data_IF_692734117119
#
_entry.id   IF_692734117119
#
_cell.length_a   1.000
_cell.length_b   1.000
_cell.length_c   1.000
_cell.angle_alpha   90.00
_cell.angle_beta   90.00
_cell.angle_gamma   90.00
#
_symmetry.space_group_name_H-M   'P 1'
#
loop_
_entity.id
_entity.type
_entity.pdbx_description
1 polymer ?
#
# COMPACT_ATOMS: atom_id res chain seq x y z
N UNK A 1 17.70 -14.97 -33.26
CA UNK A 1 18.38 -14.36 -34.13
C UNK A 1 18.19 -14.12 -36.11
N UNK A 2 17.64 -14.94 -36.59
CA UNK A 2 17.28 -15.47 -38.02
C UNK A 2 16.01 -14.18 -38.46
N UNK A 3 15.78 -13.51 -37.61
CA UNK A 3 14.72 -12.35 -37.85
C UNK A 3 14.80 -10.87 -37.83
N UNK A 4 16.09 -10.75 -36.66
CA UNK A 4 16.90 -9.53 -36.60
C UNK A 4 18.05 -9.16 -36.23
N UNK A 5 18.33 -10.01 -36.59
CA UNK A 5 20.29 -10.25 -36.65
C UNK A 5 20.90 -10.11 -35.32
N UNK A 6 19.91 -9.60 -34.46
CA UNK A 6 20.72 -9.57 -32.99
C UNK A 6 19.97 -10.30 -32.00
N UNK A 7 20.44 -10.55 -31.01
CA UNK A 7 19.76 -11.12 -29.57
C UNK A 7 19.19 -9.25 -28.63
N UNK A 8 18.54 -9.60 -28.21
CA UNK A 8 17.97 -8.48 -27.16
C UNK A 8 19.04 -8.62 -25.83
N UNK A 9 18.66 -7.44 -25.20
CA UNK A 9 19.48 -7.50 -24.29
C UNK A 9 18.89 -7.93 -23.22
N UNK A 10 19.83 -8.30 -22.27
CA UNK A 10 19.20 -9.40 -21.09
C UNK A 10 19.84 -8.52 -19.68
N UNK A 11 18.71 -7.68 -19.22
CA UNK A 11 18.75 -6.93 -18.02
C UNK A 11 18.42 -7.36 -16.89
N UNK A 12 19.01 -8.60 -15.84
CA UNK A 12 18.13 -9.09 -14.78
C UNK A 12 17.93 -8.28 -13.97
N UNK A 13 18.92 -6.71 -13.13
CA UNK A 13 17.88 -6.19 -12.20
C UNK A 13 17.14 -5.45 -12.50
N UNK A 14 16.99 -4.61 -13.74
CA UNK A 14 16.02 -3.87 -14.51
C UNK A 14 15.67 -4.13 -15.63
N UNK A 15 14.93 -4.99 -16.15
CA UNK A 15 14.02 -4.84 -17.30
C UNK A 15 13.33 -4.02 -17.69
N UNK A 16 13.33 -3.98 -18.74
CA UNK A 16 12.35 -3.30 -19.66
C UNK A 16 10.96 -4.04 -19.90
N UNK A 17 10.82 -5.28 -19.76
CA UNK A 17 10.32 -6.26 -19.64
C UNK A 17 10.55 -7.79 -18.99
N UNK A 18 9.37 -7.95 -18.50
CA UNK A 18 9.39 -9.55 -17.91
C UNK A 18 8.62 -10.36 -18.46
N UNK A 19 8.94 -11.35 -18.41
CA UNK A 19 8.03 -12.58 -19.04
C UNK A 19 8.00 -13.77 -17.99
N UNK A 20 7.19 -14.50 -17.64
CA UNK A 20 7.44 -15.59 -16.96
C UNK A 20 6.42 -16.85 -17.60
N UNK A 21 7.21 -17.59 -17.26
CA UNK A 21 7.01 -19.29 -17.86
C UNK A 21 6.87 -20.30 -17.07
N UNK A 22 5.63 -20.55 -17.26
CA UNK A 22 5.05 -21.85 -16.38
C UNK A 22 4.63 -22.69 -17.03
N UNK A 23 5.14 -23.98 -16.71
CA UNK A 23 5.28 -25.43 -17.52
C UNK A 23 4.53 -26.10 -16.72
N UNK A 24 3.62 -26.90 -16.51
CA UNK A 24 2.76 -27.62 -15.77
C UNK A 24 2.21 -29.17 -17.17
N UNK A 25 2.45 -30.37 -16.88
CA UNK A 25 2.94 -31.34 -17.96
C UNK A 25 3.46 -30.83 -18.78
N UNK A 26 2.36 -31.15 -19.77
CA UNK A 26 2.07 -30.73 -21.37
C UNK A 26 2.05 -29.28 -21.98
N UNK A 27 1.76 -28.49 -20.98
CA UNK A 27 1.19 -27.35 -21.48
C UNK A 27 2.16 -26.38 -20.85
N UNK A 28 2.74 -25.17 -21.36
CA UNK A 28 3.47 -23.89 -21.08
C UNK A 28 2.62 -22.57 -21.02
N UNK A 29 2.72 -21.84 -20.52
CA UNK A 29 2.19 -20.60 -20.26
C UNK A 29 3.15 -19.68 -20.48
N UNK A 30 3.29 -18.88 -21.03
CA UNK A 30 4.28 -17.73 -21.15
C UNK A 30 3.34 -16.23 -20.56
N UNK A 31 3.45 -15.50 -20.01
CA UNK A 31 2.91 -14.26 -19.17
C UNK A 31 3.89 -13.48 -19.59
N UNK A 32 3.25 -12.30 -19.75
CA UNK A 32 4.03 -11.31 -20.06
C UNK A 32 4.05 -10.17 -18.84
N UNK A 33 4.73 -9.65 -17.95
CA UNK A 33 4.15 -8.97 -16.69
C UNK A 33 4.63 -7.42 -17.34
N UNK A 34 2.73 -6.85 -17.59
CA UNK A 34 2.90 -5.33 -17.90
C UNK A 34 2.96 -4.69 -16.72
N UNK A 35 3.04 -4.47 -15.25
CA UNK A 35 3.28 -4.18 -14.08
C UNK A 35 4.93 -3.63 -14.36
N UNK A 36 5.69 -4.51 -14.35
CA UNK A 36 6.87 -3.88 -13.95
C UNK A 36 7.59 -4.80 -12.59
N UNK A 37 7.40 -3.85 -11.30
CA UNK A 37 7.89 -4.19 -10.47
C UNK A 37 6.01 -4.48 -9.20
N UNK A 38 6.22 -5.27 -8.38
CA UNK A 38 5.18 -5.57 -7.56
C UNK A 38 4.27 -4.91 -7.49
N UNK A 39 3.03 -4.82 -7.23
CA UNK A 39 1.60 -3.87 -7.20
C UNK A 39 1.66 -3.79 -5.69
N UNK A 40 2.11 -4.30 -4.85
CA UNK A 40 1.91 -4.17 -3.35
C UNK A 40 3.22 -2.71 -2.86
N UNK A 41 4.01 -2.65 -4.05
CA UNK A 41 4.70 -1.11 -3.71
C UNK A 41 4.05 0.17 -4.07
N UNK A 42 3.19 0.57 -3.35
CA UNK A 42 2.26 1.65 -3.58
C UNK A 42 3.25 3.22 -3.66
N UNK A 43 4.48 3.37 -3.41
CA UNK A 43 5.73 4.01 -3.28
C UNK A 43 5.35 4.70 -2.08
N UNK A 44 4.50 5.09 -1.05
CA UNK A 44 4.38 6.04 -0.24
C UNK A 44 5.17 5.45 1.10
N UNK A 45 6.13 4.08 1.16
CA UNK A 45 6.51 3.60 2.21
C UNK A 45 8.06 3.96 1.80
N UNK A 46 8.32 5.26 3.06
CA UNK A 46 10.03 4.94 2.62
C UNK A 46 10.63 4.23 3.42
N UNK A 47 10.43 3.98 5.03
CA UNK A 47 10.86 3.49 6.00
C UNK A 47 9.82 1.85 6.41
N UNK A 48 10.35 0.97 6.37
CA UNK A 48 9.84 -0.62 7.02
C UNK A 48 10.31 -0.29 8.51
N UNK A 49 9.66 -0.85 9.18
CA UNK A 49 9.82 -1.74 10.37
C UNK A 49 10.32 -2.75 10.18
N UNK A 50 10.35 -3.64 11.18
CA UNK A 50 10.76 -5.05 11.08
C UNK A 50 9.88 -5.87 10.45
N UNK A 51 8.64 -5.81 10.38
CA UNK A 51 7.86 -6.76 9.55
C UNK A 51 6.43 -5.94 9.09
N UNK A 52 6.78 -5.29 8.68
CA UNK A 52 5.61 -4.40 8.02
C UNK A 52 4.47 -5.66 6.95
N UNK A 53 3.29 -5.17 7.51
CA UNK A 53 2.36 -5.48 6.74
C UNK A 53 2.43 -5.31 5.37
N UNK A 54 2.06 -5.81 4.46
CA UNK A 54 1.82 -5.84 2.63
C UNK A 54 0.28 -5.28 2.30
N UNK A 55 1.01 -3.86 1.91
CA UNK A 55 -0.11 -2.89 1.27
C UNK A 55 -1.00 -3.35 0.38
N UNK A 56 -1.24 -4.66 0.00
CA UNK A 56 -2.70 -5.37 -0.89
C UNK A 56 -2.91 -6.16 0.18
N UNK A 57 -2.46 -6.38 1.39
CA UNK A 57 -3.00 -7.21 2.10
C UNK A 57 -4.05 -5.99 3.40
N UNK A 58 -3.24 -4.98 3.40
CA UNK A 58 -4.26 -3.85 4.21
C UNK A 58 -5.26 -3.76 3.15
N UNK A 59 -5.39 -3.09 2.41
CA UNK A 59 -5.86 -2.92 1.27
C UNK A 59 -7.15 -3.60 1.32
N UNK A 60 -6.62 -4.83 1.39
CA UNK A 60 -8.10 -6.09 0.90
C UNK A 60 -8.64 -5.83 2.61
N UNK A 61 -8.00 -6.10 3.36
CA UNK A 61 -8.69 -5.72 5.22
C UNK A 61 -9.81 -4.64 5.24
N UNK A 62 -8.99 -3.38 4.58
CA UNK A 62 -9.79 -2.27 4.18
C UNK A 62 -11.33 -2.38 3.65
N UNK A 63 -11.06 -2.97 2.52
CA UNK A 63 -12.38 -3.37 1.89
C UNK A 63 -13.15 -3.98 2.20
N UNK A 64 -12.65 -5.73 2.65
CA UNK A 64 -13.61 -6.82 3.85
C UNK A 64 -14.31 -6.08 4.73
N UNK A 65 -13.87 -4.83 5.35
CA UNK A 65 -14.49 -4.53 6.88
C UNK A 65 -15.73 -4.09 6.16
N UNK A 66 -15.63 -3.26 4.87
CA UNK A 66 -16.57 -2.41 4.29
C UNK A 66 -16.73 -0.97 4.90
N UNK A 67 -15.38 -0.57 5.79
CA UNK A 67 -15.78 0.57 6.27
C UNK A 67 -15.48 1.54 5.19
N UNK A 68 -16.95 2.64 5.13
CA UNK A 68 -17.00 3.50 4.05
C UNK A 68 -16.88 5.07 4.10
N UNK A 69 -16.66 5.88 5.21
CA UNK A 69 -16.18 6.57 6.28
C UNK A 69 -17.29 7.22 6.68
N UNK A 70 -18.48 6.31 7.05
CA UNK A 70 -19.51 6.68 7.12
C UNK A 70 -19.47 6.99 9.35
N UNK A 71 -17.99 6.40 9.63
CA UNK A 71 -17.53 6.27 11.30
C UNK A 71 -16.33 6.42 11.03
N UNK A 72 -15.82 7.12 12.21
CA UNK A 72 -14.38 7.24 12.41
C UNK A 72 -13.42 5.88 12.56
N UNK A 73 -12.57 5.57 11.84
CA UNK A 73 -11.90 4.39 12.00
C UNK A 73 -10.51 4.72 12.94
N UNK A 74 -9.98 3.73 13.26
CA UNK A 74 -8.81 3.70 14.66
C UNK A 74 -7.93 2.32 13.86
N UNK A 75 -7.16 2.59 13.67
CA UNK A 75 -5.77 1.88 14.09
C UNK A 75 -4.30 2.04 15.60
N UNK A 76 -4.99 1.45 16.83
CA UNK A 76 -4.41 1.18 17.69
C UNK A 76 -3.39 0.90 18.17
N UNK A 77 -2.32 0.27 17.01
CA UNK A 77 -1.49 -0.46 16.93
C UNK A 77 -0.83 -0.14 15.50
N UNK A 78 -0.40 0.98 15.04
CA UNK A 78 -0.40 0.97 13.71
C UNK A 78 0.96 0.99 13.05
N UNK A 79 1.82 0.76 14.00
CA UNK A 79 3.23 0.37 13.37
C UNK A 79 3.87 1.36 12.71
N UNK A 80 4.08 1.25 11.58
CA UNK A 80 4.45 1.99 10.10
C UNK A 80 3.45 2.76 9.65
N UNK A 81 2.56 2.67 9.67
CA UNK A 81 1.07 3.03 9.32
C UNK A 81 0.49 2.64 8.08
N UNK A 82 0.89 1.17 7.95
CA UNK A 82 0.23 0.42 6.44
C UNK A 82 -1.54 0.76 6.11
N UNK A 83 -1.94 0.60 7.45
CA UNK A 83 -3.59 -0.02 7.34
C UNK A 83 -4.27 1.49 7.21
N UNK A 84 -3.24 2.42 7.83
CA UNK A 84 -3.34 4.05 8.02
C UNK A 84 -3.55 4.58 6.26
N UNK A 85 -2.42 4.54 5.98
CA UNK A 85 -2.36 5.05 4.34
C UNK A 85 -3.35 4.25 3.65
N UNK A 86 -3.57 2.69 3.61
CA UNK A 86 -4.57 2.01 2.64
C UNK A 86 -6.56 2.91 2.97
N UNK A 87 -6.50 3.17 4.46
CA UNK A 87 -7.78 3.58 4.60
C UNK A 87 -7.59 5.17 3.89
N UNK A 88 -6.90 5.67 4.14
CA UNK A 88 -7.03 7.12 3.32
C UNK A 88 -6.76 6.73 1.93
N UNK A 89 -6.04 6.23 1.15
CA UNK A 89 -6.27 5.97 -0.10
C UNK A 89 -7.77 5.64 -0.60
N UNK A 90 -7.81 4.48 0.87
CA UNK A 90 -9.32 3.88 0.04
C UNK A 90 -10.76 5.16 -0.28
N UNK A 91 -10.14 5.65 1.26
CA UNK A 91 -11.26 7.29 1.28
C UNK A 91 -11.67 7.92 0.44
N UNK A 92 -9.98 8.47 -0.04
CA UNK A 92 -10.04 9.68 -0.50
C UNK A 92 -9.88 9.00 -2.32
N UNK A 93 -10.37 7.76 -2.77
CA UNK A 93 -10.22 7.51 -3.97
C UNK A 93 -8.93 7.66 -4.35
N UNK A 94 -7.84 7.95 -3.77
CA UNK A 94 -6.47 7.57 -4.61
C UNK A 94 -5.95 6.75 -5.32
N UNK A 95 -5.46 6.84 -6.49
CA UNK A 95 -5.08 5.39 -7.22
C UNK A 95 -4.07 4.50 -6.32
N UNK A 96 -4.41 3.54 -6.15
CA UNK A 96 -3.33 2.58 -5.44
C UNK A 96 -2.17 2.85 -6.04
N UNK A 97 -1.64 2.98 -7.52
CA UNK A 97 -0.58 3.52 -7.98
C UNK A 97 -0.20 4.68 -7.92
N UNK A 98 -0.78 6.02 -7.50
CA UNK A 98 -0.57 7.11 -7.71
C UNK A 98 0.73 8.02 -7.87
N UNK A 99 1.62 7.13 -7.24
CA UNK A 99 3.31 7.34 -6.48
C UNK A 99 3.92 6.94 -7.54
N UNK A 100 3.62 5.58 -8.09
CA UNK A 100 4.57 5.31 -9.22
C UNK A 100 4.56 5.35 -10.45
N UNK A 101 6.12 5.59 -10.69
CA UNK A 101 6.38 6.82 -12.08
C UNK A 101 6.57 5.61 -13.04
N UNK A 102 6.51 4.07 -13.38
CA UNK A 102 7.61 3.05 -14.52
C UNK A 102 6.35 2.00 -14.20
N UNK A 103 6.13 1.77 -15.03
CA UNK A 103 5.31 0.38 -15.37
C UNK A 103 5.85 -0.51 -16.65
N UNK A 104 6.15 -1.56 -16.67
CA UNK A 104 6.43 -2.16 -18.04
C UNK A 104 5.50 -2.09 -18.97
N UNK A 105 4.25 -2.06 -18.99
CA UNK A 105 3.09 -1.60 -20.35
C UNK A 105 3.91 -0.41 -20.89
N UNK A 106 4.56 0.34 -20.19
CA UNK A 106 5.65 1.58 -21.01
C UNK A 106 6.58 1.27 -22.15
N UNK A 107 7.37 0.14 -22.19
CA UNK A 107 8.00 -0.26 -23.04
C UNK A 107 7.49 -1.21 -24.62
N UNK A 108 5.68 -1.56 -24.42
CA UNK A 108 5.23 -2.03 -25.34
C UNK A 108 5.20 -1.27 -26.44
N UNK A 109 4.58 -2.63 -27.88
CA UNK A 109 4.89 -1.24 -28.81
C UNK A 109 3.60 -0.67 -29.01
N UNK A 110 2.39 -1.04 -28.54
CA UNK A 110 1.46 -0.59 -28.63
C UNK A 110 1.02 0.37 -27.56
N UNK A 111 1.56 0.76 -26.76
CA UNK A 111 2.01 1.95 -25.60
C UNK A 111 1.60 3.10 -26.46
N UNK A 112 0.30 3.68 -25.83
CA UNK A 112 -0.03 4.89 -25.78
C UNK A 112 -0.12 5.75 -25.03
N UNK A 113 0.43 6.84 -24.95
CA UNK A 113 0.80 8.28 -23.76
C UNK A 113 -0.68 8.83 -23.71
N UNK A 114 -1.71 9.09 -24.88
CA UNK A 114 -2.68 9.78 -24.78
C UNK A 114 -3.59 9.50 -23.96
N UNK A 115 -3.51 7.66 -24.51
CA UNK A 115 -4.61 7.12 -23.51
C UNK A 115 -4.37 6.36 -22.39
N UNK A 116 -3.16 6.78 -21.88
CA UNK A 116 -2.37 6.78 -20.24
C UNK A 116 -2.89 8.23 -19.62
N UNK A 117 -2.38 9.26 -20.29
CA UNK A 117 -2.84 10.43 -19.77
C UNK A 117 -4.49 10.35 -19.33
N UNK A 118 -5.31 9.86 -20.44
CA UNK A 118 -6.48 9.69 -20.15
C UNK A 118 -7.14 9.26 -19.21
N UNK A 119 -6.91 7.69 -19.03
CA UNK A 119 -6.92 7.39 -17.71
C UNK A 119 -6.43 7.33 -15.93
N UNK A 120 -5.50 8.26 -16.12
CA UNK A 120 -4.26 8.97 -15.60
C UNK A 120 -5.24 9.86 -14.64
N UNK A 121 -5.85 11.05 -15.90
CA UNK A 121 -6.61 11.97 -15.36
C UNK A 121 -8.12 11.84 -14.64
N UNK A 122 -8.77 10.90 -15.62
CA UNK A 122 -10.33 10.47 -15.17
C UNK A 122 -9.59 9.52 -13.48
N UNK A 123 -8.37 9.09 -13.18
CA UNK A 123 -8.74 8.08 -12.02
C UNK A 123 -8.12 9.08 -10.94
N UNK A 124 -7.81 10.51 -11.70
CA UNK A 124 -7.22 11.15 -10.32
C UNK A 124 -8.21 12.34 -9.85
N UNK A 125 -9.45 12.87 -11.40
CA UNK A 125 -10.26 13.15 -10.85
C UNK A 125 -11.31 13.01 -9.99
N UNK A 126 -11.74 12.01 -9.49
CA UNK A 126 -12.16 10.96 -8.46
C UNK A 126 -11.32 11.30 -7.28
N UNK A 127 -10.35 12.09 -6.54
CA UNK A 127 -10.00 11.90 -5.73
C UNK A 127 -10.51 12.78 -5.16
N UNK A 128 -10.86 12.70 -3.48
CA UNK A 128 -11.67 13.34 -2.86
C UNK A 128 -11.05 13.71 -1.45
N UNK A 129 -11.22 14.81 -0.78
CA UNK A 129 -10.37 15.35 0.71
C UNK A 129 -10.75 14.49 1.60
N UNK A 130 -9.74 14.50 2.58
CA UNK A 130 -10.30 13.45 3.88
C UNK A 130 -10.98 14.74 4.36
N UNK A 131 -11.55 14.20 5.21
CA UNK A 131 -12.24 14.69 6.44
C UNK A 131 -11.74 14.89 7.52
N UNK A 132 -11.44 16.11 9.11
CA UNK A 132 -10.80 15.45 10.08
C UNK A 132 -11.77 14.82 10.61
N UNK A 133 -11.38 14.27 11.61
CA UNK A 133 -11.58 13.40 12.62
C UNK A 133 -12.02 12.10 12.29
N UNK A 134 -11.45 11.57 10.68
CA UNK A 134 -12.11 10.33 10.55
C UNK A 134 -11.04 8.92 10.02
N UNK A 135 -10.15 9.63 10.55
CA UNK A 135 -8.81 8.56 10.49
C UNK A 135 -7.96 8.55 12.27
N UNK A 136 -7.97 8.17 12.42
CA UNK A 136 -7.21 8.04 14.18
C UNK A 136 -6.01 6.76 13.86
N UNK A 137 -4.68 6.78 14.54
CA UNK A 137 -3.63 6.10 14.61
C UNK A 137 -3.05 6.05 15.67
N UNK A 138 -2.96 5.03 16.58
CA UNK A 138 -1.72 5.05 17.69
C UNK A 138 -0.60 3.98 17.68
N UNK A 139 0.44 4.31 18.72
CA UNK A 139 1.12 3.05 18.94
C UNK A 139 2.34 3.68 19.83
N UNK A 140 2.55 2.19 20.99
CA UNK A 140 3.44 2.77 21.97
C UNK A 140 4.44 3.35 21.66
N UNK A 141 5.38 3.32 20.45
CA UNK A 141 6.68 3.85 19.96
C UNK A 141 6.13 4.93 19.18
N UNK A 142 6.98 5.83 19.68
CA UNK A 142 7.19 7.12 19.31
C UNK A 142 8.71 7.67 17.78
N UNK A 143 9.10 6.33 17.81
CA UNK A 143 10.02 5.60 16.50
C UNK A 143 9.31 5.06 15.75
N UNK A 144 8.57 4.01 15.67
CA UNK A 144 7.61 3.75 14.70
C UNK A 144 6.61 4.59 14.39
N UNK A 145 5.74 6.03 15.40
CA UNK A 145 4.99 6.55 14.54
C UNK A 145 5.34 7.59 13.86
N UNK A 146 6.48 8.21 13.94
CA UNK A 146 7.81 8.64 13.24
C UNK A 146 7.86 8.22 12.07
N UNK A 147 7.80 7.18 11.88
CA UNK A 147 8.33 6.30 10.38
C UNK A 147 7.01 6.46 9.84
N UNK A 148 5.55 6.35 10.28
CA UNK A 148 4.45 6.65 9.94
C UNK A 148 3.96 7.71 9.65
N UNK A 149 4.41 9.05 10.28
CA UNK A 149 4.08 10.22 9.82
C UNK A 149 4.75 10.71 8.47
N UNK A 150 5.81 9.64 8.46
CA UNK A 150 6.78 9.83 7.03
C UNK A 150 6.39 9.14 5.52
N UNK A 151 5.75 7.89 6.13
CA UNK A 151 5.19 7.30 5.10
C UNK A 151 3.60 7.97 4.49
N UNK A 152 2.90 8.41 5.31
CA UNK A 152 1.78 9.29 5.31
C UNK A 152 2.26 10.40 4.74
N UNK A 153 3.12 11.27 4.73
CA UNK A 153 3.43 12.59 4.55
C UNK A 153 3.62 12.53 2.39
N UNK A 154 3.87 11.52 2.06
CA UNK A 154 3.97 11.27 0.64
C UNK A 154 2.47 10.98 -0.01
N UNK A 155 0.87 11.28 0.87
CA UNK A 155 -0.11 10.85 0.34
C UNK A 155 -1.11 11.95 0.74
N UNK A 156 -1.40 12.79 -0.39
CA UNK A 156 -2.08 13.79 0.16
C UNK A 156 -3.51 13.67 1.33
N UNK A 157 -3.49 14.82 1.97
CA UNK A 157 -4.38 15.10 2.89
C UNK A 157 -4.25 14.33 4.15
N UNK A 158 -3.04 13.90 4.34
CA UNK A 158 -2.71 12.81 5.58
C UNK A 158 -2.34 13.96 6.71
N UNK A 159 -2.54 15.48 6.58
CA UNK A 159 -2.58 16.05 7.79
C UNK A 159 -3.74 16.07 7.93
N UNK A 160 -4.94 15.42 8.18
CA UNK A 160 -6.00 15.35 8.22
C UNK A 160 -6.18 14.18 9.32
N UNK A 161 -4.97 13.42 9.75
CA UNK A 161 -4.85 12.22 9.90
C UNK A 161 -4.72 12.29 11.30
N UNK A 162 -4.91 11.82 12.71
CA UNK A 162 -3.99 12.67 13.85
C UNK A 162 -3.79 10.82 14.36
N UNK A 163 -2.18 11.21 14.78
CA UNK A 163 -1.21 9.99 15.29
C UNK A 163 -1.33 10.45 17.35
N UNK A 164 -1.22 9.51 17.31
CA UNK A 164 -0.90 9.59 19.13
C UNK A 164 -0.19 8.68 19.35
N UNK A 165 0.69 9.28 20.62
CA UNK A 165 2.29 8.18 20.71
C UNK A 165 1.21 7.66 22.23
N UNK A 166 0.65 6.77 22.28
CA UNK A 166 0.07 5.91 23.65
C UNK A 166 0.01 4.57 22.97
N UNK A 167 0.08 3.23 24.09
CA UNK A 167 -0.27 2.24 23.86
C UNK A 167 -1.96 2.09 24.47
N UNK A 168 -2.62 1.01 23.69
CA UNK A 168 -3.63 0.88 22.91
C UNK A 168 -4.89 0.81 24.46
N UNK A 169 -3.79 0.33 25.61
CA UNK A 169 -4.58 0.36 26.96
C UNK A 169 -5.36 1.66 27.66
N UNK A 170 -4.58 2.82 26.62
CA UNK A 170 -4.77 4.11 27.15
C UNK A 170 -5.89 4.69 26.56
N UNK A 171 -6.08 3.99 25.48
CA UNK A 171 -7.34 4.81 25.00
C UNK A 171 -8.64 4.47 25.43
N UNK A 172 -9.14 5.65 25.95
CA UNK A 172 -10.14 5.51 27.11
C UNK A 172 -11.28 5.61 26.47
N UNK A 173 -12.00 6.37 25.15
CA UNK A 173 -13.10 5.99 24.77
C UNK A 173 -13.12 5.75 22.76
N UNK A 174 -13.68 5.16 22.44
CA UNK A 174 -13.57 5.80 20.88
C UNK A 174 -15.08 4.72 20.48
N UNK A 175 -15.90 5.44 21.08
CA UNK A 175 -17.54 5.22 20.22
C UNK A 175 -17.78 5.36 19.25
N UNK A 176 -18.64 4.72 18.54
CA UNK A 176 -19.24 4.54 17.24
C UNK A 176 -18.45 4.18 16.02
N UNK A 177 -16.85 4.12 16.56
CA UNK A 177 -15.86 3.87 15.54
C UNK A 177 -16.18 2.75 15.23
N UNK A 178 -14.85 2.15 14.10
CA UNK A 178 -14.53 1.14 13.59
C UNK A 178 -13.02 1.04 13.64
N UNK A 179 -12.61 -0.46 14.32
CA UNK A 179 -11.53 -0.51 14.90
C UNK A 179 -11.15 -1.57 13.99
N UNK A 180 -9.81 -1.56 13.30
CA UNK A 180 -8.78 -2.19 12.19
C UNK A 180 -7.56 -2.08 12.91
N UNK A 181 -6.74 -2.78 13.32
CA UNK A 181 -5.62 -3.22 13.71
C UNK A 181 -5.12 -4.14 13.35
N UNK A 182 -3.96 -4.26 13.82
CA UNK A 182 -2.68 -5.81 12.70
C UNK A 182 -1.42 -6.29 14.53
N UNK A 183 -2.51 -6.43 15.53
CA UNK A 183 -1.69 -6.85 16.49
C UNK A 183 -0.35 -6.97 16.83
N UNK A 184 0.74 -7.31 17.35
CA UNK A 184 2.11 -8.09 17.37
C UNK A 184 1.23 -9.11 17.87
N UNK A 185 1.97 -10.75 17.09
CA UNK A 185 1.99 -11.97 17.05
C UNK A 185 2.84 -12.88 17.10
N UNK A 186 2.80 -13.79 17.86
CA UNK A 186 4.70 -14.71 17.40
C UNK A 186 5.62 -13.97 17.77
N UNK A 187 6.52 -15.27 17.52
CA UNK A 187 7.94 -14.75 18.08
C UNK A 187 9.17 -13.46 17.64
N UNK A 188 7.72 -12.56 16.53
CA UNK A 188 8.85 -11.62 15.91
C UNK A 188 8.72 -10.37 16.58
N UNK A 189 8.01 -10.27 17.89
CA UNK A 189 8.07 -8.86 18.52
C UNK A 189 7.55 -9.35 20.03
N UNK A 190 8.69 -9.07 20.97
CA UNK A 190 8.37 -9.38 21.82
C UNK A 190 8.78 -10.50 22.43
N UNK A 191 8.76 -10.95 24.08
CA UNK A 191 8.53 -11.86 25.06
C UNK A 191 6.99 -12.06 24.98
N UNK A 192 6.44 -13.15 25.39
CA UNK A 192 5.08 -13.52 25.11
C UNK A 192 4.12 -12.97 26.28
N UNK A 193 5.18 -12.83 27.12
CA UNK A 193 3.95 -11.86 28.05
C UNK A 193 3.50 -10.39 28.12
N UNK A 194 4.15 -9.62 26.99
CA UNK A 194 4.01 -8.46 26.63
C UNK A 194 2.39 -8.51 25.94
N UNK A 195 2.14 -9.80 25.59
CA UNK A 195 0.93 -9.86 24.34
C UNK A 195 -0.71 -9.93 25.13
N UNK A 196 -0.53 -10.42 26.64
CA UNK A 196 -1.27 -11.04 27.51
C UNK A 196 -2.00 -10.19 28.75
N UNK A 197 -0.69 -8.77 28.62
CA UNK A 197 -1.26 -7.83 29.45
C UNK A 197 -2.26 -6.53 28.47
#
# INVERSE_FOLDING_TARGET
RSKFGKRPDVNTVNPDVRFNLFIEKDKAILSLDTSGESLHKRGYRLLAGEAPMQETLAAAIIRLSKWDGAKPLLDCMCGSGTIICEALMHYCRIPAQKLRKNFGFFHLPDFEASVWKKVKDEADSKIRPLPKELIYGSDKSQITLKVAQENLSRLPFSENIELAGQPFQHIKQFENGVLITNPPYGIRLGEIEEVHA
#
